data_IF_847970762673
#
_entry.id   IF_847970762673
#
_cell.length_a   1.000
_cell.length_b   1.000
_cell.length_c   1.000
_cell.angle_alpha   90.00
_cell.angle_beta   90.00
_cell.angle_gamma   90.00
#
_symmetry.space_group_name_H-M   'P 1'
#
loop_
_entity.id
_entity.type
_entity.pdbx_description
1 polymer ?
#
# COMPACT_ATOMS: atom_id res chain seq x y z
N UNK A 1 -12.56 18.50 -51.88
CA UNK A 1 -12.77 17.87 -51.10
C UNK A 1 -11.49 16.76 -50.76
N UNK A 2 -10.87 16.83 -49.99
CA UNK A 2 -9.67 16.05 -50.02
C UNK A 2 -9.39 15.32 -48.74
N UNK A 3 -9.89 14.08 -48.73
CA UNK A 3 -9.63 13.47 -47.46
C UNK A 3 -8.22 13.56 -46.90
N UNK A 4 -7.55 13.57 -45.82
CA UNK A 4 -6.28 13.83 -45.19
C UNK A 4 -6.70 12.50 -44.29
N UNK A 5 -5.46 11.59 -44.71
CA UNK A 5 -5.09 10.15 -43.65
C UNK A 5 -4.46 10.86 -42.63
N UNK A 6 -4.78 10.28 -41.62
CA UNK A 6 -4.49 10.32 -40.14
C UNK A 6 -2.87 9.68 -40.04
N UNK A 7 -2.20 10.60 -39.33
CA UNK A 7 -0.46 9.90 -38.96
C UNK A 7 -0.91 8.70 -38.20
N UNK A 8 0.24 7.96 -38.48
CA UNK A 8 0.90 6.63 -37.58
C UNK A 8 1.22 6.63 -36.44
N UNK A 9 0.66 5.97 -35.38
CA UNK A 9 1.03 6.19 -34.09
C UNK A 9 2.50 5.52 -33.67
N UNK A 10 3.11 6.67 -33.46
CA UNK A 10 4.13 6.12 -33.09
C UNK A 10 4.71 5.78 -31.47
N UNK A 11 5.07 4.48 -32.16
CA UNK A 11 5.14 3.54 -31.17
C UNK A 11 6.93 3.78 -30.16
N UNK A 12 6.67 4.59 -28.90
CA UNK A 12 7.74 5.01 -27.90
C UNK A 12 8.66 3.37 -27.96
N UNK A 13 9.86 3.74 -27.95
CA UNK A 13 11.06 2.50 -27.95
C UNK A 13 11.62 2.84 -26.69
N UNK A 14 11.10 2.93 -25.13
CA UNK A 14 11.54 3.11 -23.95
C UNK A 14 10.35 2.39 -23.22
N UNK A 15 9.68 1.88 -22.97
CA UNK A 15 8.75 1.16 -22.31
C UNK A 15 8.92 0.24 -22.13
N UNK A 16 8.95 0.03 -20.66
CA UNK A 16 9.69 -1.43 -20.64
C UNK A 16 8.58 -2.21 -20.75
N UNK A 17 8.28 -3.06 -21.82
CA UNK A 17 7.31 -4.50 -21.66
C UNK A 17 7.00 -5.39 -20.53
N UNK A 18 6.25 -4.55 -19.94
CA UNK A 18 5.98 -5.38 -18.41
C UNK A 18 4.97 -7.06 -19.02
N UNK A 19 5.51 -7.73 -19.20
CA UNK A 19 4.25 -9.26 -19.76
C UNK A 19 4.03 -8.96 -18.33
N UNK A 20 2.38 -9.41 -18.80
CA UNK A 20 1.23 -10.01 -17.46
C UNK A 20 1.65 -11.54 -17.42
N UNK A 21 2.77 -11.58 -17.21
CA UNK A 21 3.20 -13.32 -17.13
C UNK A 21 4.13 -13.29 -15.51
N UNK A 22 4.29 -12.07 -14.60
CA UNK A 22 4.85 -12.49 -13.34
C UNK A 22 4.20 -12.57 -11.97
N UNK A 23 3.10 -13.06 -11.97
CA UNK A 23 1.90 -13.37 -11.01
C UNK A 23 1.83 -14.98 -10.82
N UNK A 24 2.96 -15.23 -11.42
CA UNK A 24 2.20 -17.17 -11.27
C UNK A 24 2.73 -17.24 -9.76
N UNK A 25 1.98 -17.10 -9.05
CA UNK A 25 2.16 -17.38 -7.78
C UNK A 25 2.20 -18.87 -7.76
N UNK A 26 3.26 -19.90 -8.12
CA UNK A 26 3.05 -21.64 -8.49
C UNK A 26 2.72 -22.18 -7.70
N UNK A 27 1.02 -22.32 -8.38
CA UNK A 27 0.08 -23.26 -7.43
C UNK A 27 1.08 -24.72 -7.64
N UNK A 28 1.09 -25.38 -6.59
CA UNK A 28 2.09 -26.99 -6.74
C UNK A 28 1.04 -27.76 -7.32
N UNK A 29 1.57 -28.80 -8.37
CA UNK A 29 0.91 -29.17 -9.14
C UNK A 29 -0.13 -30.21 -8.34
N UNK A 30 -1.58 -30.28 -9.59
CA UNK A 30 -2.40 -31.22 -8.74
C UNK A 30 -1.88 -32.41 -8.76
N UNK A 31 -2.11 -33.41 -7.80
CA UNK A 31 -1.77 -35.35 -7.48
C UNK A 31 -2.87 -35.75 -8.00
N UNK A 32 -2.22 -36.94 -8.85
CA UNK A 32 -2.84 -38.20 -9.03
C UNK A 32 -4.29 -38.36 -8.58
N UNK A 33 -5.40 -39.22 -9.56
CA UNK A 33 -6.40 -39.89 -8.75
C UNK A 33 -6.64 -40.52 -7.38
N UNK A 34 -4.98 -40.74 -6.93
CA UNK A 34 -4.93 -41.91 -6.04
C UNK A 34 -5.22 -40.89 -5.01
N UNK A 35 -6.51 -41.78 -4.04
CA UNK A 35 -6.33 -41.03 -2.71
C UNK A 35 -5.56 -40.89 -1.28
N UNK A 36 -4.28 -41.80 -1.30
CA UNK A 36 -3.64 -41.29 -0.85
C UNK A 36 -2.83 -40.54 -1.14
N UNK A 37 -2.56 -41.00 -2.32
CA UNK A 37 -1.73 -39.53 -2.97
C UNK A 37 -2.16 -37.77 -2.70
N UNK A 38 -3.60 -37.95 -3.14
CA UNK A 38 -4.21 -37.17 -2.50
C UNK A 38 -3.78 -36.35 -1.37
N UNK A 39 -4.22 -36.94 -0.12
CA UNK A 39 -4.27 -37.04 1.01
C UNK A 39 -2.88 -36.40 1.67
N UNK A 40 -1.69 -37.16 0.94
CA UNK A 40 -0.39 -36.76 1.46
C UNK A 40 0.12 -35.33 0.70
N UNK A 41 -0.24 -35.06 -0.35
CA UNK A 41 0.05 -33.48 -0.85
C UNK A 41 -1.17 -32.49 -0.12
N UNK A 42 -2.48 -32.93 0.25
CA UNK A 42 -3.01 -31.78 0.98
C UNK A 42 -2.10 -31.38 2.25
N UNK A 43 -1.51 -32.44 2.85
CA UNK A 43 -1.08 -32.38 4.43
C UNK A 43 0.33 -31.08 3.72
N UNK A 44 1.32 -31.90 2.91
CA UNK A 44 2.14 -30.86 2.69
C UNK A 44 1.66 -29.29 2.48
N UNK A 45 0.86 -29.05 1.41
CA UNK A 45 -0.12 -28.03 1.45
C UNK A 45 -0.33 -27.32 2.66
N UNK A 46 -1.12 -28.00 3.92
CA UNK A 46 -1.05 -27.57 4.96
C UNK A 46 -0.01 -27.14 5.93
N UNK A 47 1.14 -27.65 5.99
CA UNK A 47 2.53 -27.60 6.47
C UNK A 47 3.41 -26.13 6.03
N UNK A 48 3.56 -26.54 4.60
CA UNK A 48 4.36 -25.72 3.69
C UNK A 48 3.44 -24.14 4.16
N UNK A 49 1.85 -23.86 4.19
CA UNK A 49 1.32 -22.77 4.60
C UNK A 49 1.62 -22.73 6.22
N UNK A 50 1.30 -23.09 6.91
CA UNK A 50 1.74 -23.08 8.70
C UNK A 50 3.33 -22.58 8.78
N UNK A 51 3.80 -23.02 8.15
CA UNK A 51 5.33 -22.41 8.20
C UNK A 51 5.84 -21.29 7.57
N UNK A 52 5.10 -20.71 6.09
CA UNK A 52 5.07 -19.31 5.78
C UNK A 52 4.34 -18.39 6.98
N UNK A 53 3.12 -18.67 7.46
CA UNK A 53 2.51 -18.33 8.45
C UNK A 53 3.63 -18.24 10.03
N UNK A 54 4.06 -19.06 10.23
CA UNK A 54 4.78 -18.56 11.13
C UNK A 54 6.34 -17.85 11.15
N UNK A 55 6.67 -17.91 9.78
CA UNK A 55 7.74 -17.19 8.98
C UNK A 55 7.15 -15.62 9.39
N UNK A 56 6.19 -15.68 8.46
CA UNK A 56 5.00 -14.43 8.89
C UNK A 56 4.75 -13.42 9.94
N UNK A 57 4.35 -14.07 10.87
CA UNK A 57 4.45 -13.77 12.61
C UNK A 57 5.92 -13.31 12.88
N UNK A 58 6.77 -13.88 13.11
CA UNK A 58 7.73 -13.69 13.32
C UNK A 58 8.62 -12.72 12.60
N UNK A 59 8.18 -12.38 11.38
CA UNK A 59 8.82 -11.12 10.58
C UNK A 59 7.84 -9.97 10.93
N UNK A 60 6.90 -10.00 11.55
CA UNK A 60 5.45 -8.83 11.29
C UNK A 60 5.84 -8.21 13.22
N UNK A 61 6.28 -9.39 14.18
CA UNK A 61 6.46 -9.07 15.56
C UNK A 61 7.46 -7.50 15.59
N UNK A 62 6.66 -6.69 16.17
CA UNK A 62 7.39 -5.72 16.48
C UNK A 62 7.23 -4.38 15.63
N UNK A 63 6.77 -4.85 14.16
CA UNK A 63 5.94 -4.08 12.99
C UNK A 63 4.90 -3.02 13.85
N UNK A 64 5.24 -1.18 13.11
CA UNK A 64 3.91 -0.70 13.21
C UNK A 64 3.05 -0.85 12.10
N UNK A 65 1.86 -0.46 12.30
CA UNK A 65 0.96 -0.44 11.25
C UNK A 65 1.32 0.36 10.04
N UNK A 66 2.02 0.80 10.16
CA UNK A 66 2.92 1.95 9.25
C UNK A 66 3.74 1.46 8.41
N UNK A 67 4.63 -0.01 9.17
CA UNK A 67 5.60 -0.56 8.11
C UNK A 67 5.20 -1.86 8.19
N UNK A 68 3.82 -2.29 8.33
CA UNK A 68 3.11 -3.40 7.81
C UNK A 68 4.07 -4.37 6.74
N UNK A 69 3.60 -5.62 6.64
CA UNK A 69 4.47 -6.18 5.31
C UNK A 69 3.13 -7.47 5.07
N UNK A 70 3.20 -7.56 3.77
CA UNK A 70 2.14 -8.48 2.97
C UNK A 70 1.98 -9.61 3.56
N UNK A 71 0.80 -10.36 4.10
CA UNK A 71 0.70 -11.87 4.31
C UNK A 71 1.36 -12.37 3.07
N UNK A 72 1.02 -14.33 3.65
CA UNK A 72 1.40 -15.13 2.05
C UNK A 72 -0.32 -14.65 1.53
N UNK A 73 0.12 -15.23 0.79
CA UNK A 73 -0.91 -15.14 -0.74
C UNK A 73 -1.87 -16.01 -0.32
N UNK A 74 -1.83 -16.94 0.80
CA UNK A 74 -2.72 -18.16 0.53
C UNK A 74 -3.47 -17.58 2.24
N UNK A 75 -2.72 -17.07 3.05
CA UNK A 75 -3.31 -16.56 4.24
C UNK A 75 -4.62 -16.72 3.87
N UNK A 76 -5.55 -16.79 4.43
CA UNK A 76 -6.96 -16.62 4.32
C UNK A 76 -7.08 -15.14 5.70
N UNK A 77 -6.21 -13.95 5.91
CA UNK A 77 -6.71 -12.81 6.46
C UNK A 77 -7.28 -11.93 5.70
N UNK A 78 -8.49 -11.90 5.62
CA UNK A 78 -9.27 -10.73 5.03
C UNK A 78 -9.25 -9.90 5.79
N UNK A 79 -8.89 -8.46 5.85
CA UNK A 79 -9.12 -6.76 6.43
C UNK A 79 -7.61 -6.59 7.05
N UNK A 80 -6.55 -7.52 6.76
CA UNK A 80 -5.35 -7.15 7.40
C UNK A 80 -4.61 -5.60 6.63
N UNK A 81 -3.85 -5.33 7.68
CA UNK A 81 -3.44 -4.11 6.90
C UNK A 81 -2.02 -4.29 6.34
N UNK A 82 -1.81 -4.23 4.94
CA UNK A 82 -0.76 -4.45 4.38
C UNK A 82 -0.48 -3.51 3.30
N UNK A 83 0.78 -3.20 3.23
CA UNK A 83 1.35 -2.88 1.61
C UNK A 83 0.67 -2.07 0.80
N UNK A 84 0.51 -1.01 0.05
CA UNK A 84 -0.42 -0.54 -0.78
C UNK A 84 0.94 -0.32 -1.69
N UNK A 85 0.82 -0.78 -3.31
CA UNK A 85 1.48 -0.14 -4.66
C UNK A 85 1.46 1.23 -4.64
N UNK A 86 1.89 2.20 -4.48
CA UNK A 86 2.08 3.36 -5.15
C UNK A 86 1.87 3.97 -6.35
N UNK A 87 0.52 3.32 -6.96
CA UNK A 87 0.51 3.65 -8.21
C UNK A 87 -0.02 5.57 -9.10
N UNK A 88 0.11 5.77 -10.03
CA UNK A 88 -0.25 7.31 -9.91
C UNK A 88 -1.89 7.73 -9.92
N UNK A 89 -2.47 6.45 -10.12
CA UNK A 89 -3.98 7.16 -9.13
C UNK A 89 -4.24 7.00 -7.39
N UNK A 90 -3.53 5.90 -7.22
CA UNK A 90 -3.16 6.06 -5.27
C UNK A 90 -2.36 7.25 -4.89
N UNK A 91 -1.58 7.59 -5.37
CA UNK A 91 -0.88 9.08 -5.22
C UNK A 91 -1.74 10.14 -5.76
N UNK A 92 -2.46 10.47 -6.45
CA UNK A 92 -3.23 11.56 -7.10
C UNK A 92 -4.61 11.51 -5.85
N UNK A 93 -4.75 10.63 -5.09
CA UNK A 93 -5.75 10.26 -3.85
C UNK A 93 -4.71 10.11 -2.52
N UNK A 94 -3.81 10.02 -2.47
CA UNK A 94 -2.97 10.13 -1.12
C UNK A 94 -2.69 11.30 -0.81
N UNK A 95 -2.52 12.52 -1.75
CA UNK A 95 -1.79 13.70 -2.19
C UNK A 95 -2.71 14.38 -1.39
N UNK A 96 -4.26 14.60 -1.87
CA UNK A 96 -4.75 15.84 -1.13
C UNK A 96 -4.95 14.98 0.56
N UNK A 97 -5.38 13.82 0.83
CA UNK A 97 -5.10 13.17 2.56
C UNK A 97 -3.89 13.77 3.02
N UNK A 98 -2.89 13.82 2.74
CA UNK A 98 -1.49 14.55 2.99
C UNK A 98 -1.64 15.50 3.65
N UNK A 99 -2.27 16.68 2.50
CA UNK A 99 -2.65 17.81 2.81
C UNK A 99 -3.38 18.01 4.15
N UNK A 100 -4.63 17.07 4.11
CA UNK A 100 -5.43 17.35 5.01
C UNK A 100 -5.12 16.90 6.25
N UNK A 101 -4.04 16.07 6.12
CA UNK A 101 -3.29 15.50 7.71
C UNK A 101 -2.11 16.45 7.80
N UNK A 102 -1.85 17.41 7.15
CA UNK A 102 -0.43 18.24 7.41
C UNK A 102 -1.77 19.80 7.97
N UNK A 103 -2.42 20.01 7.74
CA UNK A 103 -3.78 20.92 8.30
C UNK A 103 -3.97 20.80 9.45
N UNK A 104 -4.40 19.52 9.50
CA UNK A 104 -4.93 19.45 11.45
C UNK A 104 -3.71 19.17 12.11
N UNK A 105 -2.28 18.85 11.33
CA UNK A 105 -0.93 19.23 12.60
C UNK A 105 -0.76 20.64 12.80
N UNK A 106 -1.03 21.56 11.80
CA UNK A 106 -0.92 22.86 12.33
C UNK A 106 -1.91 23.80 12.81
N UNK A 107 -3.29 23.07 12.75
CA UNK A 107 -4.39 23.18 13.50
C UNK A 107 -4.42 22.96 15.37
N UNK A 108 -3.41 21.36 15.66
CA UNK A 108 -2.62 20.76 16.74
C UNK A 108 -1.60 22.06 17.27
N UNK A 109 -0.62 22.36 16.39
CA UNK A 109 0.24 23.31 16.52
C UNK A 109 0.54 24.55 16.01
N UNK A 110 -0.14 25.36 16.52
CA UNK A 110 -0.27 26.92 16.12
C UNK A 110 1.42 27.11 15.75
N UNK A 111 1.88 27.72 14.60
CA UNK A 111 3.41 28.06 14.29
C UNK A 111 3.76 27.07 13.46
N UNK A 112 3.54 26.24 13.33
CA UNK A 112 3.77 25.06 12.34
C UNK A 112 3.95 25.55 10.87
N UNK A 113 3.90 25.26 9.99
CA UNK A 113 3.82 25.66 8.84
C UNK A 113 4.53 24.53 7.57
N UNK A 114 3.94 23.67 7.04
CA UNK A 114 5.00 22.37 6.34
C UNK A 114 4.08 22.18 5.01
N UNK A 115 4.65 21.72 3.94
CA UNK A 115 4.27 21.70 2.71
C UNK A 115 4.55 20.27 2.43
N UNK A 116 3.80 19.54 1.98
CA UNK A 116 3.81 18.37 1.62
C UNK A 116 4.87 18.42 0.20
N UNK A 117 5.58 17.22 0.60
CA UNK A 117 6.72 17.21 -0.92
C UNK A 117 6.50 15.64 -1.66
N UNK A 118 6.40 14.31 -0.45
CA UNK A 118 6.72 13.39 -0.95
C UNK A 118 6.09 12.36 -0.37
N UNK A 119 5.44 11.28 -0.76
CA UNK A 119 4.91 10.32 -0.37
C UNK A 119 6.04 9.09 -0.07
N UNK A 120 6.22 8.52 0.87
CA UNK A 120 7.59 7.64 1.45
C UNK A 120 7.24 5.94 0.86
N UNK A 121 5.69 5.86 1.95
CA UNK A 121 4.83 4.52 1.93
C UNK A 121 3.98 4.74 2.33
N UNK A 122 3.11 3.79 1.86
CA UNK A 122 1.39 3.84 2.79
C UNK A 122 0.89 2.02 2.58
N UNK A 123 0.79 1.72 3.59
CA UNK A 123 0.20 0.76 4.46
C UNK A 123 -1.66 0.90 4.37
N UNK A 124 -2.72 0.67 3.75
CA UNK A 124 -4.13 0.34 4.00
C UNK A 124 -5.01 -1.12 4.83
N UNK A 125 -5.99 -0.46 4.72
CA UNK A 125 -6.75 -1.91 5.06
C UNK A 125 -8.40 -1.71 4.37
N UNK A 126 -9.12 -2.26 3.46
CA UNK A 126 -10.32 -2.56 3.54
C UNK A 126 -11.27 -2.17 4.70
N UNK A 127 -12.01 -1.14 4.84
CA UNK A 127 -12.89 -1.17 5.95
C UNK A 127 -14.15 -0.70 4.85
N UNK A 128 -15.33 0.27 5.41
CA UNK A 128 -16.08 1.25 4.72
C UNK A 128 -15.63 2.34 4.31
N UNK A 129 -14.71 1.76 3.30
CA UNK A 129 -13.96 2.98 2.62
C UNK A 129 -12.01 2.45 2.29
N UNK A 130 -11.33 3.53 2.48
CA UNK A 130 -10.28 2.71 2.89
C UNK A 130 -9.42 3.00 3.75
N UNK A 131 -8.99 2.83 5.32
CA UNK A 131 -7.94 3.56 6.16
C UNK A 131 -6.55 2.91 5.69
N UNK A 132 -5.89 4.33 5.23
CA UNK A 132 -4.57 4.32 5.37
C UNK A 132 -3.65 4.99 6.66
N UNK A 133 -2.56 4.53 6.43
CA UNK A 133 -1.64 4.57 7.32
C UNK A 133 -0.06 5.34 6.42
N UNK A 134 -0.33 6.17 6.13
CA UNK A 134 0.71 7.24 5.21
C UNK A 134 2.41 7.84 5.89
N UNK A 135 2.67 7.23 5.77
CA UNK A 135 4.41 8.01 5.95
C UNK A 135 4.46 8.94 4.62
N UNK A 136 4.89 10.02 4.99
CA UNK A 136 5.17 10.89 4.21
C UNK A 136 5.72 12.08 4.39
N UNK A 137 6.77 12.88 3.49
CA UNK A 137 7.69 13.86 3.52
C UNK A 137 7.28 15.25 3.82
N UNK A 138 7.10 16.12 4.60
CA UNK A 138 6.75 17.54 4.55
C UNK A 138 8.31 18.32 4.28
N UNK A 139 8.27 19.58 3.97
CA UNK A 139 9.55 20.37 4.24
C UNK A 139 8.55 21.85 5.21
N UNK A 140 9.33 22.05 6.07
CA UNK A 140 8.66 23.62 6.91
C UNK A 140 8.93 24.42 5.67
N UNK A 141 8.38 25.49 5.61
CA UNK A 141 8.65 26.88 4.53
C UNK A 141 9.78 27.45 5.28
N UNK A 142 10.28 27.98 6.54
CA UNK A 142 11.69 28.29 6.78
C UNK A 142 12.78 26.96 7.13
N UNK A 143 12.39 25.80 6.62
CA UNK A 143 13.23 24.88 6.30
C UNK A 143 14.00 24.38 5.07
N UNK A 144 15.35 24.32 5.22
CA UNK A 144 16.02 23.45 4.13
C UNK A 144 16.27 22.16 3.59
N UNK A 145 15.44 21.45 4.91
CA UNK A 145 14.94 19.80 5.54
C UNK A 145 14.24 19.52 5.19
N UNK A 146 13.04 18.30 4.98
CA UNK A 146 12.30 17.37 4.74
C UNK A 146 12.03 16.80 6.24
N UNK A 147 10.98 16.98 6.90
CA UNK A 147 10.92 15.61 7.62
C UNK A 147 9.74 14.96 7.64
N UNK A 148 10.30 14.07 7.78
CA UNK A 148 9.31 12.52 7.74
C UNK A 148 7.71 12.59 9.03
N UNK A 149 6.34 12.96 8.67
CA UNK A 149 5.11 12.51 8.94
C UNK A 149 4.65 10.86 8.53
N UNK A 150 3.77 10.28 9.96
CA UNK A 150 2.77 10.06 9.64
C UNK A 150 1.71 10.13 10.08
N UNK A 151 0.87 9.88 9.26
CA UNK A 151 -0.72 9.91 8.98
C UNK A 151 -1.87 8.73 8.98
N UNK A 152 -2.57 8.71 9.89
CA UNK A 152 -3.89 7.84 9.69
C UNK A 152 -4.92 8.39 9.39
N UNK A 153 -5.50 7.94 8.06
CA UNK A 153 -6.13 8.46 7.66
C UNK A 153 -7.50 7.30 7.49
N UNK A 154 -8.76 7.75 7.69
CA UNK A 154 -9.96 6.96 7.32
C UNK A 154 -10.76 7.92 6.13
N UNK A 155 -10.25 7.17 4.38
CA UNK A 155 -10.68 7.43 3.76
C UNK A 155 -12.16 7.14 3.08
N UNK A 156 -13.51 7.74 3.54
CA UNK A 156 -14.46 6.72 4.05
C UNK A 156 -15.17 6.82 2.79
N UNK A 157 -15.94 5.89 2.32
CA UNK A 157 -17.27 5.62 1.23
C UNK A 157 -17.79 7.34 1.32
N UNK A 158 -18.08 7.74 -0.17
CA UNK A 158 -18.68 8.84 -0.02
C UNK A 158 -20.21 9.19 0.92
N UNK A 159 -20.59 7.99 0.84
CA UNK A 159 -22.05 7.73 1.51
C UNK A 159 -22.18 8.13 3.23
N UNK A 160 -20.75 7.87 3.65
CA UNK A 160 -21.05 8.23 5.09
C UNK A 160 -19.89 9.39 5.22
N UNK A 161 -19.81 10.58 4.12
CA UNK A 161 -18.86 11.93 4.13
C UNK A 161 -17.45 11.59 3.87
N UNK A 162 -16.91 12.74 4.01
CA UNK A 162 -15.11 12.98 3.60
C UNK A 162 -14.38 12.27 4.37
N UNK A 163 -13.23 12.43 3.86
CA UNK A 163 -11.81 11.80 4.72
C UNK A 163 -11.70 12.45 6.22
N UNK A 164 -11.56 11.53 7.09
CA UNK A 164 -11.31 11.80 8.29
C UNK A 164 -9.84 11.58 8.62
N UNK A 165 -8.97 12.56 9.39
CA UNK A 165 -7.81 12.50 9.97
C UNK A 165 -7.74 11.82 11.38
N UNK A 166 -7.41 11.20 11.92
CA UNK A 166 -7.42 10.79 12.89
C UNK A 166 -5.97 10.85 13.62
N UNK A 167 -5.10 10.69 12.95
CA UNK A 167 -3.83 11.14 13.37
C UNK A 167 -2.84 11.86 12.74
N UNK A 168 -2.20 13.07 12.69
CA UNK A 168 -1.27 12.89 12.18
C UNK A 168 0.43 13.56 12.84
N UNK A 169 1.23 12.94 12.54
CA UNK A 169 2.79 13.12 13.63
C UNK A 169 3.99 13.50 13.22
N UNK A 170 5.01 13.72 13.61
CA UNK A 170 6.38 13.54 13.18
C UNK A 170 6.60 12.40 13.48
N UNK A 171 7.05 11.42 12.60
CA UNK A 171 8.02 10.22 12.78
C UNK A 171 9.12 10.44 13.43
N UNK A 172 9.01 10.02 15.17
CA UNK A 172 10.67 10.10 15.86
C UNK A 172 11.43 9.38 15.14
N UNK A 173 12.91 9.61 14.68
CA UNK A 173 13.79 9.27 14.58
C UNK A 173 14.07 7.50 15.80
N UNK A 174 14.15 6.24 15.72
CA UNK A 174 14.78 5.41 15.96
C UNK A 174 15.45 5.88 16.82
N UNK A 175 16.00 5.55 18.03
CA UNK A 175 16.78 6.11 19.07
C UNK A 175 17.35 4.06 19.21
#
# INVERSE_FOLDING_TARGET
>A
MADSPLPDRLVNPFAPSVKSSDRVATRPPSPSRDPEAFRMWSYKQSEDKNKRMADYHERSKGLTVYDAISPPPDSNLCGGVAPCLITDSLRARLIPLCNLALDKFHSDNPGANYVFENIVKTTGRATSGTTYYITFEARAVAASTSQTFQAHVWDRHPDLGGPVVEECKLKQPLT
#
